data_IF_896590981366
#
_entry.id   IF_896590981366
#
_cell.length_a   1.000
_cell.length_b   1.000
_cell.length_c   1.000
_cell.angle_alpha   90.00
_cell.angle_beta   90.00
_cell.angle_gamma   90.00
#
_symmetry.space_group_name_H-M   'P 1'
#
loop_
_entity.id
_entity.type
_entity.pdbx_description
1 polymer ?
#
# COMPACT_ATOMS: atom_id res chain seq x y z
N UNK A 1 -32.81 16.06 -21.39
CA UNK A 1 -31.87 14.74 -22.31
C UNK A 1 -30.69 15.07 -21.84
N UNK A 2 -29.85 16.41 -22.40
CA UNK A 2 -28.44 16.40 -22.60
C UNK A 2 -27.60 16.63 -21.11
N UNK A 3 -28.69 17.33 -19.90
CA UNK A 3 -28.20 17.42 -18.98
C UNK A 3 -28.20 16.30 -17.97
N UNK A 4 -28.78 15.48 -18.67
CA UNK A 4 -28.24 13.66 -17.49
C UNK A 4 -27.16 13.14 -17.89
N UNK A 5 -26.59 13.60 -19.11
CA UNK A 5 -24.98 12.90 -19.35
C UNK A 5 -24.07 13.94 -18.77
N UNK A 6 -24.40 14.67 -18.22
CA UNK A 6 -23.18 15.65 -17.45
C UNK A 6 -23.12 15.32 -16.52
N UNK A 7 -24.44 15.40 -15.76
CA UNK A 7 -24.59 14.56 -14.20
C UNK A 7 -23.77 12.97 -14.08
N UNK A 8 -24.19 12.48 -15.12
CA UNK A 8 -23.67 11.22 -15.32
C UNK A 8 -21.91 10.98 -15.28
N UNK A 9 -21.85 12.08 -16.00
CA UNK A 9 -20.25 12.54 -16.19
C UNK A 9 -19.70 13.23 -14.76
N UNK A 10 -20.06 13.99 -14.18
CA UNK A 10 -19.75 14.35 -12.98
C UNK A 10 -20.22 13.60 -11.34
N UNK A 11 -20.65 12.61 -11.58
CA UNK A 11 -20.27 11.56 -10.83
C UNK A 11 -19.25 10.52 -11.04
N UNK A 12 -19.22 10.08 -12.41
CA UNK A 12 -18.03 8.79 -12.73
C UNK A 12 -16.73 9.83 -12.20
N UNK A 13 -16.31 11.26 -12.53
CA UNK A 13 -15.13 11.87 -12.00
C UNK A 13 -14.86 11.77 -10.61
N UNK A 14 -16.35 11.97 -10.00
CA UNK A 14 -16.38 12.36 -8.40
C UNK A 14 -16.06 10.64 -7.94
N UNK A 15 -15.88 9.61 -8.61
CA UNK A 15 -15.81 8.04 -8.49
C UNK A 15 -14.38 8.30 -8.41
N UNK A 16 -13.91 8.47 -9.54
CA UNK A 16 -12.50 8.49 -10.28
C UNK A 16 -11.70 9.74 -9.46
N UNK A 17 -11.92 9.99 -9.19
CA UNK A 17 -11.01 11.32 -8.05
C UNK A 17 -10.88 10.63 -6.46
N UNK A 18 -12.10 10.10 -5.80
CA UNK A 18 -12.18 9.59 -4.76
C UNK A 18 -11.72 8.31 -4.31
N UNK A 19 -11.15 7.42 -5.80
CA UNK A 19 -10.60 5.90 -5.75
C UNK A 19 -9.41 6.08 -6.04
N UNK A 20 -9.02 6.94 -6.64
CA UNK A 20 -7.37 7.39 -7.11
C UNK A 20 -6.50 8.30 -6.76
N UNK A 21 -7.63 9.50 -6.31
CA UNK A 21 -6.41 10.67 -5.82
C UNK A 21 -6.81 10.00 -3.90
N UNK A 22 -7.75 10.03 -3.84
CA UNK A 22 -7.89 9.82 -1.80
C UNK A 22 -6.59 8.82 -1.87
N UNK A 23 -5.93 7.36 -1.91
CA UNK A 23 -5.30 6.91 -1.82
C UNK A 23 -3.57 7.34 -2.07
N UNK A 24 -3.72 8.01 -3.52
CA UNK A 24 -2.92 8.94 -3.96
C UNK A 24 -2.24 9.78 -2.75
N UNK A 25 -3.19 10.67 -2.41
CA UNK A 25 -3.09 11.56 -1.14
C UNK A 25 -2.26 11.36 0.29
N UNK A 26 -2.40 9.64 0.60
CA UNK A 26 -1.92 9.07 1.43
C UNK A 26 -0.96 7.94 1.35
N UNK A 27 -0.48 8.17 -0.04
CA UNK A 27 0.64 6.85 -0.44
C UNK A 27 1.51 7.25 0.10
N UNK A 28 2.11 8.97 0.63
CA UNK A 28 3.28 9.29 0.29
C UNK A 28 3.21 8.16 2.58
N UNK A 29 2.33 8.91 2.82
CA UNK A 29 1.98 7.95 4.56
C UNK A 29 2.39 6.61 4.38
N UNK A 30 1.45 5.74 3.94
CA UNK A 30 1.63 4.33 3.60
C UNK A 30 3.00 3.97 3.09
N UNK A 31 4.24 4.57 1.83
CA UNK A 31 5.35 4.17 1.94
C UNK A 31 6.09 5.03 2.94
N UNK A 32 6.06 6.07 3.61
CA UNK A 32 7.02 5.89 4.71
C UNK A 32 6.69 5.13 5.70
N UNK A 33 5.57 4.63 6.31
CA UNK A 33 4.85 4.07 7.37
C UNK A 33 5.47 2.72 6.87
N UNK A 34 5.02 1.86 5.71
CA UNK A 34 5.78 0.77 5.31
C UNK A 34 6.98 0.82 5.03
N UNK A 35 7.85 1.17 4.54
CA UNK A 35 9.46 1.82 4.69
C UNK A 35 9.77 1.26 6.28
N UNK A 36 9.56 2.61 7.03
CA UNK A 36 10.09 2.27 8.48
C UNK A 36 9.69 0.83 8.99
N UNK A 37 8.17 0.44 8.93
CA UNK A 37 8.29 -0.54 9.74
C UNK A 37 8.94 -1.84 9.01
N UNK A 38 9.01 -2.12 7.85
CA UNK A 38 10.15 -2.92 7.00
C UNK A 38 11.47 -3.02 7.64
N UNK A 39 12.23 -1.76 7.88
CA UNK A 39 13.27 -1.07 7.96
C UNK A 39 13.26 -1.82 9.63
N UNK A 40 12.23 -2.12 10.19
CA UNK A 40 12.38 -2.15 12.26
C UNK A 40 12.51 -3.82 11.72
N UNK A 41 11.51 -4.58 11.00
CA UNK A 41 11.47 -6.05 10.18
C UNK A 41 13.04 -6.37 10.52
N UNK A 42 13.50 -5.87 9.37
CA UNK A 42 14.94 -6.59 8.70
C UNK A 42 15.57 -6.33 9.56
N UNK A 43 15.66 -5.00 10.57
CA UNK A 43 16.98 -4.79 11.33
C UNK A 43 16.19 -5.43 12.83
N UNK A 44 15.33 -5.90 13.44
CA UNK A 44 15.06 -6.25 14.21
C UNK A 44 14.60 -7.55 14.42
N UNK A 45 14.04 -8.09 13.66
CA UNK A 45 13.28 -9.37 13.02
C UNK A 45 13.83 -10.66 13.62
N UNK A 46 15.38 -10.66 13.59
CA UNK A 46 15.85 -11.56 13.83
C UNK A 46 15.81 -12.24 15.21
N UNK A 47 15.24 -11.03 16.01
CA UNK A 47 14.75 -11.18 17.70
C UNK A 47 13.21 -11.71 17.41
N UNK A 48 12.39 -11.81 16.71
CA UNK A 48 11.28 -12.58 16.65
C UNK A 48 11.21 -13.78 15.50
N UNK A 49 12.66 -14.37 15.05
CA UNK A 49 12.32 -14.90 14.20
C UNK A 49 11.65 -14.69 12.88
N UNK A 50 11.28 -13.45 12.71
CA UNK A 50 10.69 -12.76 11.10
C UNK A 50 11.96 -12.79 10.16
N UNK A 51 11.91 -13.35 8.97
CA UNK A 51 12.49 -13.59 7.93
C UNK A 51 12.81 -12.08 7.77
N UNK A 52 14.08 -12.16 6.47
CA UNK A 52 14.25 -10.64 5.84
C UNK A 52 13.31 -10.98 4.60
N UNK A 53 12.75 -9.43 4.49
CA UNK A 53 12.07 -8.89 3.63
C UNK A 53 12.88 -8.37 2.32
N UNK A 54 12.92 -8.87 1.11
CA UNK A 54 13.60 -8.37 0.01
C UNK A 54 12.98 -7.12 -0.26
N UNK A 55 13.36 -6.04 -1.05
CA UNK A 55 12.86 -5.07 -1.45
C UNK A 55 13.42 -5.21 -2.97
N UNK A 56 11.66 -5.43 -4.02
CA UNK A 56 11.70 -5.55 -4.62
C UNK A 56 10.76 -5.03 -5.13
N UNK A 57 10.36 -4.87 -6.76
CA UNK A 57 9.37 -3.70 -6.96
C UNK A 57 7.91 -4.36 -6.73
N UNK A 58 8.03 -5.98 -6.58
CA UNK A 58 6.45 -6.46 -6.43
C UNK A 58 6.21 -6.10 -4.92
N UNK A 59 7.02 -6.11 -3.78
CA UNK A 59 7.09 -5.76 -2.38
C UNK A 59 6.84 -4.14 -2.25
N UNK A 60 7.89 -3.40 -2.98
CA UNK A 60 7.48 -2.08 -3.14
C UNK A 60 6.09 -1.28 -3.42
N UNK A 61 5.69 -2.11 -4.27
CA UNK A 61 4.26 -1.71 -5.04
C UNK A 61 3.25 -2.19 -3.88
N UNK A 62 3.45 -3.01 -3.12
CA UNK A 62 2.44 -3.97 -2.16
C UNK A 62 2.42 -2.89 -0.89
N UNK A 63 3.48 -2.85 -0.46
CA UNK A 63 3.43 -1.66 0.58
C UNK A 63 3.67 0.04 0.55
N UNK A 64 3.35 0.15 -0.81
CA UNK A 64 3.32 1.64 -1.29
C UNK A 64 1.67 1.78 -1.56
N UNK A 65 1.49 0.69 -2.15
CA UNK A 65 -0.78 0.86 -1.88
C UNK A 65 -1.22 0.38 -0.43
N UNK A 66 -0.76 -0.53 0.17
CA UNK A 66 -1.03 -0.66 1.05
C UNK A 66 -0.86 -0.34 2.50
N UNK A 67 0.35 0.24 2.27
CA UNK A 67 1.17 0.78 3.82
C UNK A 67 1.77 -0.35 4.80
N UNK A 68 1.59 -0.13 5.88
CA UNK A 68 1.60 -0.56 7.23
C UNK A 68 0.75 -1.94 7.40
N UNK A 69 -0.71 -2.56 6.48
CA UNK A 69 -1.04 -3.88 6.38
C UNK A 69 -0.18 -4.20 5.54
N UNK A 70 0.25 -3.61 4.06
CA UNK A 70 0.98 -4.26 3.60
C UNK A 70 2.31 -4.88 3.82
N UNK A 71 3.32 -4.34 4.27
CA UNK A 71 4.28 -4.93 5.36
C UNK A 71 4.09 -6.20 6.04
N UNK A 72 3.20 -5.98 6.66
CA UNK A 72 2.93 -6.99 8.24
C UNK A 72 2.39 -8.29 7.16
N UNK A 73 1.31 -8.21 6.16
CA UNK A 73 1.07 -9.30 5.08
C UNK A 73 2.87 -9.97 4.49
N UNK A 74 3.48 -8.70 3.65
CA UNK A 74 4.85 -9.01 3.01
C UNK A 74 5.63 -10.18 3.96
N UNK A 75 5.57 -9.53 5.27
CA UNK A 75 6.43 -9.77 6.53
C UNK A 75 6.18 -11.32 6.94
N UNK A 76 4.88 -11.74 6.67
CA UNK A 76 4.42 -12.71 7.17
C UNK A 76 4.37 -14.10 6.15
N UNK A 77 4.25 -13.61 4.77
CA UNK A 77 4.87 -14.18 3.91
C UNK A 77 6.01 -14.86 3.52
N UNK A 78 6.91 -13.53 3.90
CA UNK A 78 8.48 -14.32 3.69
C UNK A 78 9.44 -15.27 5.16
N UNK A 79 7.95 -14.94 6.54
CA UNK A 79 8.36 -15.74 7.17
C UNK A 79 7.90 -17.16 7.51
N UNK A 80 6.97 -17.66 6.63
CA UNK A 80 5.56 -18.43 7.24
C UNK A 80 6.08 -19.58 5.83
N UNK A 81 5.90 -19.25 4.67
CA UNK A 81 5.39 -19.20 3.34
C UNK A 81 6.58 -19.79 2.52
N UNK A 82 7.71 -18.84 2.73
CA UNK A 82 9.08 -19.20 1.98
C UNK A 82 10.23 -19.49 2.82
#
# INVERSE_FOLDING_TARGET
>A
MQYWWIILGIVILFFLNKLILAPLRKLFFHIISGLVVLHIVNTYGHILHLAHVPITLVTGLIIGIFGFPGTVLVTLYYTFLH
#
